data_IF_800533258206
#
_entry.id   IF_800533258206
#
_cell.length_a   1.000
_cell.length_b   1.000
_cell.length_c   1.000
_cell.angle_alpha   90.00
_cell.angle_beta   90.00
_cell.angle_gamma   90.00
#
_symmetry.space_group_name_H-M   'P 1'
#
loop_
_entity.id
_entity.type
_entity.pdbx_description
1 polymer ?
#
# COMPACT_ATOMS: atom_id res chain seq x y z
N UNK A 1 20.93 11.47 24.65
CA UNK A 1 20.10 10.95 23.20
C UNK A 1 18.87 10.33 23.62
N UNK A 2 17.80 10.65 23.29
CA UNK A 2 16.22 9.92 22.94
C UNK A 2 16.55 8.13 23.36
N UNK A 3 15.83 7.68 24.50
CA UNK A 3 15.74 6.21 24.72
C UNK A 3 14.75 5.63 23.61
N UNK A 4 14.15 5.41 22.94
CA UNK A 4 13.25 4.96 21.76
C UNK A 4 12.57 3.97 21.89
N UNK A 5 13.18 3.14 23.20
CA UNK A 5 12.20 1.90 23.61
C UNK A 5 11.72 2.19 25.31
N UNK A 6 12.15 3.57 25.47
CA UNK A 6 10.80 4.08 26.80
C UNK A 6 9.67 3.84 26.46
N UNK A 7 8.67 3.17 27.13
CA UNK A 7 7.19 2.97 27.10
C UNK A 7 6.72 4.69 27.05
N UNK A 8 7.08 5.36 27.61
CA UNK A 8 6.74 7.12 28.01
C UNK A 8 6.77 7.52 25.75
N UNK A 9 7.68 7.04 25.45
CA UNK A 9 7.83 7.51 24.05
C UNK A 9 7.43 6.73 22.92
N UNK A 10 7.17 5.37 23.06
CA UNK A 10 6.43 4.53 22.34
C UNK A 10 5.02 4.60 22.39
N UNK A 11 4.11 5.11 23.72
CA UNK A 11 3.08 5.56 23.62
C UNK A 11 2.93 6.96 23.15
N UNK A 12 3.35 8.10 22.89
CA UNK A 12 3.60 8.84 22.63
C UNK A 12 3.74 9.04 20.84
N UNK A 13 4.63 8.55 20.54
CA UNK A 13 4.78 8.20 18.99
C UNK A 13 3.40 7.17 18.52
N UNK A 14 2.91 6.55 19.29
CA UNK A 14 1.85 5.79 18.95
C UNK A 14 0.54 6.69 19.07
N UNK A 15 0.00 7.81 19.72
CA UNK A 15 -1.05 8.46 19.20
C UNK A 15 -0.55 9.07 17.95
N UNK A 16 1.00 9.89 18.05
CA UNK A 16 0.96 10.91 16.91
C UNK A 16 0.88 9.58 15.18
N UNK A 17 1.15 8.79 14.90
CA UNK A 17 1.13 7.69 14.20
C UNK A 17 -0.17 7.72 13.58
N UNK A 18 -1.18 7.42 15.12
CA UNK A 18 -2.59 7.10 14.61
C UNK A 18 -3.24 8.44 14.04
N UNK A 19 -2.91 9.54 14.47
CA UNK A 19 -3.25 10.93 14.18
C UNK A 19 -2.63 11.22 12.58
N UNK A 20 -1.69 10.75 12.29
CA UNK A 20 -0.71 10.59 10.33
C UNK A 20 -2.03 9.71 9.84
N UNK A 21 -2.46 8.28 10.37
CA UNK A 21 -3.11 7.42 9.74
C UNK A 21 -4.85 8.17 9.71
N UNK A 22 -4.94 8.89 10.31
CA UNK A 22 -6.75 8.88 10.00
C UNK A 22 -6.56 10.63 9.16
N UNK A 23 -5.31 11.48 9.01
CA UNK A 23 -5.16 12.44 8.30
C UNK A 23 -4.96 12.15 6.78
N UNK A 24 -4.16 10.91 6.79
CA UNK A 24 -4.02 10.14 5.69
C UNK A 24 -5.12 9.70 5.30
N UNK A 25 -6.13 9.21 5.85
CA UNK A 25 -7.25 8.36 5.43
C UNK A 25 -8.33 9.66 5.23
N UNK A 26 -8.46 10.42 5.61
CA UNK A 26 -8.88 12.09 5.42
C UNK A 26 -8.70 12.30 3.44
N UNK A 27 -7.66 12.60 3.61
CA UNK A 27 -6.98 12.60 2.34
C UNK A 27 -7.37 11.46 0.94
N UNK A 28 -7.20 10.64 1.44
CA UNK A 28 -7.78 9.39 0.63
C UNK A 28 -9.48 9.54 0.27
N UNK A 29 -9.97 9.79 1.25
CA UNK A 29 -11.55 9.92 1.25
C UNK A 29 -11.76 11.20 0.19
N UNK A 30 -11.34 12.22 0.44
CA UNK A 30 -11.00 13.71 -0.44
C UNK A 30 -11.04 13.46 -1.88
N UNK A 31 -9.83 12.55 -2.08
CA UNK A 31 -9.50 12.37 -3.50
C UNK A 31 -10.27 11.35 -4.22
N UNK A 32 -10.74 10.54 -3.44
CA UNK A 32 -12.09 9.39 -3.88
C UNK A 32 -13.39 10.33 -4.17
N UNK A 33 -14.13 10.90 -3.20
CA UNK A 33 -14.77 11.72 -4.08
C UNK A 33 -14.87 12.73 -5.01
N UNK A 34 -13.53 13.39 -5.10
CA UNK A 34 -13.43 14.41 -6.44
C UNK A 34 -13.04 13.39 -7.45
N UNK A 35 -12.46 12.28 -7.56
CA UNK A 35 -12.55 11.32 -8.53
C UNK A 35 -14.00 10.41 -9.02
N UNK A 36 -14.90 10.25 -7.55
CA UNK A 36 -15.94 9.45 -8.22
C UNK A 36 -16.82 9.38 -9.38
N UNK A 37 -16.68 10.72 -10.02
CA UNK A 37 -17.52 11.03 -11.30
C UNK A 37 -16.94 9.96 -12.23
N UNK A 38 -15.46 9.99 -12.26
CA UNK A 38 -14.83 8.70 -13.82
C UNK A 38 -15.30 7.42 -13.06
N UNK A 39 -15.65 6.83 -12.26
CA UNK A 39 -15.99 5.18 -11.74
C UNK A 39 -17.74 5.30 -11.64
N UNK A 40 -18.65 6.35 -11.68
CA UNK A 40 -20.01 6.82 -12.05
C UNK A 40 -19.74 6.69 -13.59
N UNK A 41 -18.80 7.41 -14.36
CA UNK A 41 -19.16 7.09 -16.27
C UNK A 41 -19.36 5.13 -16.19
N UNK A 42 -18.71 4.84 -16.00
CA UNK A 42 -17.37 3.56 -16.28
C UNK A 42 -18.53 2.56 -16.12
N UNK A 43 -19.59 2.65 -14.54
CA UNK A 43 -21.22 2.24 -14.03
C UNK A 43 -22.10 2.04 -14.91
N UNK A 44 -22.22 3.61 -15.67
CA UNK A 44 -23.47 3.83 -16.57
C UNK A 44 -22.97 3.41 -18.16
N UNK A 45 -21.97 2.49 -18.05
CA UNK A 45 -21.79 2.11 -19.49
C UNK A 45 -21.52 2.77 -20.74
N UNK A 46 -20.97 4.49 -19.82
CA UNK A 46 -20.58 5.50 -21.16
C UNK A 46 -19.18 5.23 -21.72
N UNK A 47 -18.24 4.47 -21.56
CA UNK A 47 -16.98 4.15 -21.68
C UNK A 47 -16.87 2.45 -21.85
N UNK A 48 -16.21 2.15 -22.58
CA UNK A 48 -15.93 0.62 -23.27
C UNK A 48 -15.08 -0.01 -21.67
N UNK A 49 -15.24 -0.93 -21.47
CA UNK A 49 -14.32 -2.02 -20.48
C UNK A 49 -13.45 -2.64 -20.95
N UNK A 50 -12.49 -2.17 -20.21
CA UNK A 50 -11.37 -3.12 -20.62
C UNK A 50 -10.83 -3.67 -19.26
N UNK A 51 -10.12 -4.94 -19.60
CA UNK A 51 -10.18 -5.95 -18.20
C UNK A 51 -8.65 -5.51 -17.37
N UNK A 52 -8.08 -4.38 -17.94
CA UNK A 52 -6.81 -3.91 -17.35
C UNK A 52 -7.57 -2.50 -15.64
N UNK A 53 -9.09 -2.28 -16.02
CA UNK A 53 -9.96 -2.16 -15.35
C UNK A 53 -10.14 -2.25 -14.19
N UNK A 54 -10.18 -4.04 -13.73
CA UNK A 54 -10.54 -4.86 -13.00
C UNK A 54 -9.34 -4.20 -11.57
N UNK A 55 -8.06 -4.57 -11.77
CA UNK A 55 -7.26 -4.32 -10.76
C UNK A 55 -7.03 -2.86 -10.77
N UNK A 56 -7.83 -2.12 -11.35
CA UNK A 56 -7.94 -0.58 -11.25
C UNK A 56 -9.19 -0.31 -9.48
N UNK A 57 -10.19 -0.75 -10.50
CA UNK A 57 -11.15 -0.51 -9.65
C UNK A 57 -10.63 -1.06 -7.83
N UNK A 58 -10.53 -2.31 -8.69
CA UNK A 58 -10.24 -3.28 -6.93
C UNK A 58 -9.04 -2.51 -6.42
N UNK A 59 -8.05 -2.11 -6.70
CA UNK A 59 -7.37 -1.64 -5.90
C UNK A 59 -7.91 -0.05 -4.51
N UNK A 60 -8.53 0.23 -5.67
CA UNK A 60 -9.50 1.53 -5.35
C UNK A 60 -10.65 1.58 -4.59
N UNK A 61 -11.77 0.47 -4.69
CA UNK A 61 -12.25 -0.16 -3.61
C UNK A 61 -11.54 -0.85 -2.30
N UNK A 62 -10.70 -1.60 -2.10
CA UNK A 62 -10.12 -2.59 -1.79
C UNK A 62 -9.35 -1.85 -0.66
N UNK A 63 -8.99 -0.14 -1.06
CA UNK A 63 -7.94 0.79 -0.05
C UNK A 63 -9.28 1.91 0.27
N UNK A 64 -10.44 2.06 -0.48
CA UNK A 64 -11.38 2.82 0.36
C UNK A 64 -11.87 1.90 1.85
N UNK A 65 -12.23 0.66 1.35
CA UNK A 65 -12.60 -0.12 2.66
C UNK A 65 -11.78 -0.76 3.48
N UNK A 66 -10.38 -0.46 3.04
CA UNK A 66 -9.16 -0.58 4.33
C UNK A 66 -9.43 0.83 5.14
N UNK A 67 -9.39 1.81 4.59
CA UNK A 67 -9.95 3.00 5.27
C UNK A 67 -10.43 3.73 6.28
N UNK A 68 -11.97 3.28 5.69
CA UNK A 68 -13.17 3.44 5.98
C UNK A 68 -13.03 2.45 7.99
N UNK A 69 -12.15 0.96 7.77
CA UNK A 69 -12.10 0.23 8.90
C UNK A 69 -11.22 0.70 9.84
N UNK A 70 -10.35 1.18 9.07
CA UNK A 70 -9.27 1.91 9.69
C UNK A 70 -9.26 2.81 10.77
N UNK A 71 -10.17 4.03 10.13
CA UNK A 71 -10.90 5.60 10.88
C UNK A 71 -11.27 4.47 11.80
N UNK A 72 -12.28 3.34 11.84
CA UNK A 72 -13.22 2.72 12.87
C UNK A 72 -12.35 1.68 14.20
N UNK A 73 -11.62 1.58 13.40
CA UNK A 73 -10.80 0.70 15.10
C UNK A 73 -9.67 1.58 15.48
N UNK A 74 -9.37 3.02 14.92
CA UNK A 74 -9.10 3.82 15.67
C UNK A 74 -9.69 4.96 16.55
N UNK A 75 -10.63 4.90 16.57
CA UNK A 75 -11.69 5.64 17.28
C UNK A 75 -12.50 4.68 18.02
N UNK A 76 -12.40 4.02 18.95
CA UNK A 76 -12.61 2.60 19.99
C UNK A 76 -13.03 2.97 21.25
N UNK A 77 -13.61 4.21 21.31
CA UNK A 77 -13.85 4.67 22.85
C UNK A 77 -14.45 3.64 24.15
N UNK A 78 -15.30 2.56 23.59
CA UNK A 78 -15.60 1.28 23.91
C UNK A 78 -14.70 0.28 24.22
N UNK A 79 -14.28 -0.58 24.78
CA UNK A 79 -13.50 -2.17 24.64
C UNK A 79 -14.24 -2.83 24.22
N UNK A 80 -13.58 -3.76 22.67
CA UNK A 80 -14.13 -4.29 22.19
C UNK A 80 -13.41 -5.88 21.52
N UNK A 81 -13.84 -6.95 21.64
CA UNK A 81 -13.32 -8.16 22.44
C UNK A 81 -13.05 -8.88 20.29
N UNK A 82 -13.75 -8.36 19.70
CA UNK A 82 -13.60 -8.84 18.17
C UNK A 82 -12.00 -8.30 17.30
N UNK A 83 -11.53 -7.48 18.55
CA UNK A 83 -10.13 -6.61 17.31
C UNK A 83 -9.55 -7.71 16.50
N UNK A 84 -9.07 -9.14 16.71
CA UNK A 84 -8.33 -9.70 15.55
C UNK A 84 -9.34 -9.67 14.40
N UNK A 85 -10.75 -9.94 14.66
CA UNK A 85 -11.31 -10.13 13.01
C UNK A 85 -11.44 -8.96 12.74
N UNK A 86 -11.32 -7.46 12.98
CA UNK A 86 -11.55 -6.33 12.60
C UNK A 86 -10.19 -5.81 12.24
N UNK A 87 -8.86 -5.90 12.65
CA UNK A 87 -7.53 -6.55 12.21
C UNK A 87 -7.36 -7.17 10.73
N UNK A 88 -8.06 -8.40 10.90
CA UNK A 88 -8.19 -9.63 9.49
C UNK A 88 -8.56 -8.79 8.05
N UNK A 89 -9.98 -7.82 8.34
CA UNK A 89 -10.78 -7.13 7.19
C UNK A 89 -9.73 -6.15 6.90
N UNK A 90 -9.01 -5.31 7.75
CA UNK A 90 -8.21 -4.48 7.48
C UNK A 90 -6.64 -4.83 6.73
N UNK A 91 -6.07 -5.90 7.04
CA UNK A 91 -5.00 -6.47 6.56
C UNK A 91 -5.20 -6.91 4.78
N UNK A 92 -6.74 -7.62 4.91
CA UNK A 92 -6.94 -8.50 3.92
C UNK A 92 -7.21 -7.67 2.85
N UNK A 93 -8.02 -6.34 3.07
CA UNK A 93 -8.41 -5.32 2.30
C UNK A 93 -7.46 -4.40 1.93
N UNK A 94 -6.55 -3.81 2.74
CA UNK A 94 -4.85 -3.52 2.36
C UNK A 94 -3.99 -3.94 1.62
N UNK A 95 -4.09 -5.17 2.30
CA UNK A 95 -2.81 -6.02 1.11
C UNK A 95 -3.35 -6.33 -0.04
N UNK A 96 -4.77 -7.05 -0.19
CA UNK A 96 -5.57 -6.88 -1.63
C UNK A 96 -4.98 -5.52 -2.23
N UNK A 97 -5.48 -4.70 -1.81
CA UNK A 97 -5.08 -2.87 -2.69
C UNK A 97 -3.67 -3.00 -3.49
N UNK A 98 -2.40 -3.36 -2.16
CA UNK A 98 -1.40 -3.18 -2.11
C UNK A 98 -0.87 -4.11 -3.46
N UNK A 99 -1.18 -5.76 -3.79
CA UNK A 99 -1.36 -6.64 -4.84
C UNK A 99 -1.89 -6.57 -6.23
N UNK A 100 -3.28 -5.28 -5.75
CA UNK A 100 -3.61 -4.62 -7.33
C UNK A 100 -2.51 -4.28 -7.71
N UNK A 101 -2.48 -3.12 -7.21
CA UNK A 101 -1.14 -1.89 -7.54
C UNK A 101 -0.16 -2.30 -7.85
N UNK A 102 0.24 -3.45 -7.08
CA UNK A 102 1.43 -3.91 -7.99
C UNK A 102 1.22 -4.60 -9.63
N UNK A 103 -0.18 -5.23 -9.26
CA UNK A 103 -0.30 -5.69 -10.51
C UNK A 103 -0.32 -4.87 -12.14
N UNK A 104 -1.14 -3.80 -11.56
CA UNK A 104 -1.01 -2.43 -12.39
C UNK A 104 0.11 -1.92 -12.95
N UNK A 105 0.96 -1.75 -12.05
CA UNK A 105 2.05 -1.41 -12.36
C UNK A 105 3.17 -2.30 -13.17
N UNK A 106 3.37 -3.79 -13.42
CA UNK A 106 3.44 -4.62 -14.05
C UNK A 106 2.62 -4.79 -15.10
N UNK A 107 1.56 -4.64 -15.18
CA UNK A 107 1.03 -5.16 -16.64
C UNK A 107 1.16 -3.57 -17.42
N UNK A 108 1.78 -2.54 -17.26
CA UNK A 108 1.98 -1.30 -17.32
C UNK A 108 3.18 -1.58 -18.25
N UNK A 109 4.77 -2.27 -17.11
CA UNK A 109 5.67 -2.91 -17.82
C UNK A 109 5.94 -3.82 -19.16
N UNK A 110 4.67 -4.61 -18.81
CA UNK A 110 4.16 -5.29 -20.04
C UNK A 110 4.18 -4.70 -21.30
N UNK A 111 3.08 -4.20 -21.39
CA UNK A 111 2.42 -3.24 -22.15
C UNK A 111 3.70 -2.27 -22.85
N UNK A 112 4.54 -1.82 -22.41
CA UNK A 112 5.35 -1.08 -22.74
C UNK A 112 6.82 -2.00 -23.24
N UNK A 113 6.87 -2.88 -22.71
CA UNK A 113 7.91 -4.18 -23.24
C UNK A 113 6.96 -4.73 -24.54
N UNK A 114 6.42 -4.44 -25.12
CA UNK A 114 5.86 -4.92 -26.20
C UNK A 114 5.05 -6.05 -26.31
N UNK A 115 4.55 -6.03 -24.85
CA UNK A 115 4.10 -7.98 -24.44
C UNK A 115 5.06 -8.97 -24.78
N UNK A 116 5.99 -8.88 -24.87
CA UNK A 116 7.31 -10.31 -24.82
C UNK A 116 6.33 -10.91 -23.67
N UNK A 117 6.42 -12.02 -23.95
CA UNK A 117 6.07 -13.37 -22.87
C UNK A 117 7.13 -13.51 -21.88
N UNK A 118 8.15 -13.49 -21.91
CA UNK A 118 9.55 -13.77 -20.73
C UNK A 118 9.76 -12.84 -20.08
N UNK A 119 8.98 -11.19 -20.06
CA UNK A 119 8.91 -10.34 -19.09
C UNK A 119 7.37 -10.14 -18.28
N UNK A 120 6.53 -10.83 -18.86
CA UNK A 120 5.60 -10.83 -18.44
C UNK A 120 5.49 -11.88 -17.27
N UNK A 121 5.94 -13.51 -18.25
CA UNK A 121 6.69 -14.70 -17.26
C UNK A 121 7.13 -14.01 -15.56
N UNK A 122 8.15 -13.74 -15.77
CA UNK A 122 9.27 -13.29 -15.02
C UNK A 122 8.36 -12.38 -13.88
N UNK A 123 7.85 -11.24 -14.19
CA UNK A 123 7.23 -10.30 -13.40
C UNK A 123 6.12 -10.54 -12.99
N UNK A 124 5.13 -11.93 -13.57
CA UNK A 124 4.18 -12.40 -13.08
C UNK A 124 4.33 -13.28 -12.29
N UNK A 125 5.52 -14.16 -11.97
CA UNK A 125 6.13 -14.97 -10.91
C UNK A 125 6.50 -14.36 -9.61
N UNK A 126 7.05 -12.98 -10.08
CA UNK A 126 7.75 -12.24 -8.76
C UNK A 126 6.43 -11.81 -7.75
N UNK A 127 5.13 -11.30 -9.03
CA UNK A 127 4.00 -10.96 -8.29
C UNK A 127 3.23 -11.80 -7.67
N UNK A 128 3.31 -13.28 -7.64
CA UNK A 128 2.79 -14.58 -7.02
C UNK A 128 3.35 -14.80 -5.60
N UNK A 129 5.18 -14.24 -5.46
CA UNK A 129 5.07 -14.24 -4.72
C UNK A 129 5.00 -13.63 -3.46
N UNK A 130 4.93 -12.07 -3.98
CA UNK A 130 4.51 -11.45 -3.30
C UNK A 130 3.29 -11.29 -2.82
N UNK A 131 2.03 -12.13 -3.55
CA UNK A 131 1.02 -12.41 -2.91
C UNK A 131 0.75 -13.42 -1.82
N UNK A 132 2.06 -14.75 -2.18
CA UNK A 132 1.88 -15.78 -1.56
C UNK A 132 2.09 -14.77 0.17
N UNK A 133 3.29 -13.98 0.22
CA UNK A 133 3.57 -13.25 1.52
C UNK A 133 2.77 -12.46 2.04
N UNK A 134 1.79 -11.79 1.46
CA UNK A 134 0.73 -11.12 1.87
C UNK A 134 0.05 -11.75 2.31
N UNK A 135 -0.37 -13.08 1.53
CA UNK A 135 -1.64 -13.95 2.63
C UNK A 135 -1.08 -14.56 3.90
N UNK A 136 -0.13 -14.77 3.71
CA UNK A 136 0.52 -15.42 5.08
C UNK A 136 0.58 -14.71 6.05
N UNK A 137 1.41 -13.11 5.74
CA UNK A 137 0.97 -12.43 6.81
C UNK A 137 -0.64 -12.28 7.47
N UNK A 138 -1.15 -12.06 6.66
CA UNK A 138 -2.94 -11.33 6.61
C UNK A 138 -3.00 -12.78 7.88
N UNK A 139 -2.91 -14.34 7.54
CA UNK A 139 -3.77 -15.03 8.26
C UNK A 139 -2.97 -15.19 9.41
N UNK A 140 -1.80 -15.46 9.64
CA UNK A 140 -0.73 -15.12 11.08
C UNK A 140 -1.23 -13.68 12.12
N UNK A 141 -2.12 -12.84 11.77
CA UNK A 141 -2.62 -11.91 12.88
C UNK A 141 -3.19 -12.00 13.98
N UNK A 142 -2.84 -11.23 15.04
CA UNK A 142 -3.08 -11.46 16.41
C UNK A 142 -3.48 -9.89 17.00
N UNK A 143 -4.64 -9.56 17.47
CA UNK A 143 -4.81 -8.08 17.61
C UNK A 143 -5.50 -7.97 19.12
N UNK A 144 -5.33 -7.48 19.88
CA UNK A 144 -5.91 -6.87 21.32
C UNK A 144 -6.48 -5.25 21.61
N UNK A 145 -7.29 -4.87 22.34
CA UNK A 145 -7.61 -3.81 22.53
C UNK A 145 -6.48 -2.78 23.58
N UNK A 146 -6.13 -1.49 22.80
CA UNK A 146 -5.07 -1.32 23.94
C UNK A 146 -5.75 0.33 24.50
N UNK A 147 -6.35 0.04 26.06
CA UNK A 147 -7.01 1.24 26.56
C UNK A 147 -6.74 2.47 26.22
N UNK A 148 -5.55 2.60 26.60
CA UNK A 148 -4.21 3.96 26.24
C UNK A 148 -4.55 4.53 25.57
N UNK A 149 -4.79 3.94 24.02
CA UNK A 149 -4.59 4.66 22.89
C UNK A 149 -6.30 4.39 22.35
N UNK A 150 -7.07 3.82 22.99
CA UNK A 150 -8.66 3.70 22.58
C UNK A 150 -8.70 3.48 21.10
N UNK A 151 -8.11 2.27 20.85
CA UNK A 151 -7.58 1.45 19.53
C UNK A 151 -6.84 0.09 19.83
N UNK A 152 -7.75 -0.61 18.90
CA UNK A 152 -6.99 -2.26 19.14
C UNK A 152 -5.43 -2.16 18.25
N UNK A 153 -4.26 -2.88 18.51
CA UNK A 153 -3.14 -2.72 18.42
C UNK A 153 -2.87 -4.14 18.06
N UNK A 154 -1.98 -4.57 17.27
CA UNK A 154 -1.58 -5.76 16.90
C UNK A 154 -0.45 -6.09 17.56
N UNK A 155 -0.45 -7.55 18.04
CA UNK A 155 0.54 -7.85 19.28
C UNK A 155 1.71 -9.18 18.54
N UNK A 156 1.43 -9.22 17.40
CA UNK A 156 2.35 -9.75 16.33
C UNK A 156 2.68 -9.20 14.71
N UNK A 157 3.77 -8.77 14.74
CA UNK A 157 4.40 -8.02 12.93
C UNK A 157 5.03 -8.19 12.76
N UNK A 158 6.01 -9.43 13.12
CA UNK A 158 7.43 -10.01 12.66
C UNK A 158 7.12 -10.22 11.00
N UNK A 159 6.06 -10.71 10.76
CA UNK A 159 5.88 -10.99 8.84
C UNK A 159 5.12 -9.83 7.98
N UNK A 160 5.15 -8.81 9.03
CA UNK A 160 5.05 -7.10 7.74
C UNK A 160 6.20 -6.82 7.12
N UNK A 161 7.17 -6.88 8.16
CA UNK A 161 8.72 -6.24 7.61
C UNK A 161 9.15 -7.32 6.60
N UNK A 162 8.85 -8.23 6.49
CA UNK A 162 8.94 -9.51 4.78
C UNK A 162 7.73 -8.92 3.56
N UNK A 163 6.71 -8.66 4.25
CA UNK A 163 5.70 -8.50 3.45
C UNK A 163 5.91 -7.16 2.76
N UNK A 164 6.59 -5.73 3.31
CA UNK A 164 6.69 -4.84 2.87
C UNK A 164 8.19 -4.51 2.40
N UNK A 165 8.86 -5.45 2.40
CA UNK A 165 10.17 -5.70 1.69
C UNK A 165 10.18 -6.16 0.14
N UNK A 166 9.33 -7.06 0.45
CA UNK A 166 8.67 -7.96 -0.81
C UNK A 166 8.36 -7.24 -1.55
N UNK A 167 7.27 -6.15 -1.24
CA UNK A 167 6.62 -5.69 -2.21
C UNK A 167 7.06 -4.52 -2.52
N UNK A 168 7.84 -3.98 -1.62
CA UNK A 168 8.93 -2.91 -1.96
C UNK A 168 9.78 -2.97 -3.09
N UNK A 169 10.72 -4.33 -3.33
CA UNK A 169 12.01 -4.89 -4.08
C UNK A 169 10.88 -5.42 -5.48
N UNK A 170 9.89 -5.72 -5.40
CA UNK A 170 9.13 -6.01 -6.85
C UNK A 170 8.92 -4.59 -7.28
N UNK A 171 7.81 -3.63 -6.90
CA UNK A 171 7.81 -2.33 -7.01
C UNK A 171 9.32 -1.95 -7.99
N UNK A 172 10.38 -1.80 -7.13
CA UNK A 172 11.45 -0.92 -7.35
C UNK A 172 11.91 -1.63 -8.50
N UNK A 173 12.04 -3.40 -8.81
CA UNK A 173 11.95 -3.83 -10.10
C UNK A 173 10.99 -3.35 -11.17
N UNK A 174 9.88 -3.28 -11.04
CA UNK A 174 8.76 -3.11 -12.10
C UNK A 174 9.08 -1.29 -12.61
N UNK A 175 9.17 -0.19 -11.58
CA UNK A 175 9.46 1.23 -11.59
C UNK A 175 11.76 1.39 -12.90
N UNK A 176 12.24 0.48 -12.37
CA UNK A 176 13.68 0.23 -13.14
C UNK A 176 13.29 -0.52 -14.31
N UNK A 177 12.13 -1.33 -14.46
CA UNK A 177 12.32 -1.44 -16.08
C UNK A 177 11.38 -0.71 -17.14
N UNK A 178 10.19 0.14 -16.60
CA UNK A 178 9.81 0.83 -17.11
C UNK A 178 10.60 1.93 -17.07
N UNK A 179 11.50 2.60 -16.42
CA UNK A 179 12.52 3.37 -16.71
C UNK A 179 13.48 3.29 -18.35
N UNK A 180 13.97 1.94 -18.04
CA UNK A 180 14.74 1.49 -19.06
C UNK A 180 13.86 1.21 -20.07
N UNK A 181 12.87 0.79 -20.24
CA UNK A 181 11.94 0.66 -21.77
C UNK A 181 11.23 2.20 -22.00
N UNK A 182 11.41 3.10 -21.26
CA UNK A 182 10.90 4.82 -21.64
C UNK A 182 12.05 4.97 -22.33
N UNK A 183 13.45 4.83 -21.60
CA UNK A 183 14.45 5.64 -22.41
C UNK A 183 14.92 4.64 -23.72
N UNK A 184 14.55 3.60 -23.76
CA UNK A 184 14.84 2.85 -25.10
C UNK A 184 14.21 3.28 -26.25
N UNK A 185 12.54 3.92 -25.81
CA UNK A 185 11.68 4.39 -26.69
C UNK A 185 12.09 5.92 -27.05
N UNK A 186 13.06 6.13 -26.46
CA UNK A 186 13.46 8.03 -27.03
C UNK A 186 13.03 7.98 -28.52
N UNK A 187 12.36 9.16 -28.71
CA UNK A 187 12.31 9.72 -30.09
C UNK A 187 10.82 9.29 -30.96
N UNK A 188 9.91 8.64 -30.52
CA UNK A 188 8.18 9.39 -30.57
C UNK A 188 7.80 10.41 -30.23
N UNK A 189 6.92 11.49 -30.45
CA UNK A 189 6.05 12.22 -29.93
C UNK A 189 4.89 11.71 -28.70
N UNK A 190 5.59 10.79 -28.86
CA UNK A 190 4.54 9.78 -27.21
C UNK A 190 5.60 10.02 -25.86
N UNK A 191 6.74 9.60 -26.78
CA UNK A 191 8.05 9.93 -25.18
C UNK A 191 7.44 10.72 -24.67
N UNK A 192 7.35 11.88 -25.18
CA UNK A 192 7.43 13.43 -24.20
C UNK A 192 6.21 12.93 -23.14
N UNK A 193 5.54 12.77 -23.62
CA UNK A 193 4.13 12.24 -22.77
C UNK A 193 4.13 11.51 -21.96
N UNK A 194 4.79 10.52 -21.83
CA UNK A 194 4.65 9.04 -21.14
C UNK A 194 5.90 9.41 -19.89
N UNK A 195 7.08 10.07 -20.04
CA UNK A 195 8.19 10.54 -19.85
C UNK A 195 7.64 11.74 -18.99
N UNK A 196 7.33 12.57 -19.05
CA UNK A 196 6.57 13.36 -18.25
C UNK A 196 5.84 12.61 -17.30
N UNK A 197 4.47 11.64 -17.34
CA UNK A 197 4.03 11.02 -16.40
C UNK A 197 4.13 10.06 -15.51
N UNK A 198 5.63 9.33 -16.42
CA UNK A 198 6.04 8.19 -15.94
C UNK A 198 7.03 8.43 -14.93
N UNK A 199 8.02 9.71 -14.87
CA UNK A 199 9.17 9.99 -14.32
C UNK A 199 8.68 11.09 -12.92
N UNK A 200 7.17 11.65 -12.66
CA UNK A 200 6.69 12.16 -12.06
C UNK A 200 6.40 10.92 -11.24
N UNK A 201 5.42 9.84 -11.51
CA UNK A 201 5.41 8.52 -10.57
C UNK A 201 6.80 8.02 -10.25
N UNK A 202 7.82 7.89 -10.64
CA UNK A 202 9.37 7.41 -10.35
C UNK A 202 9.43 8.24 -9.18
N UNK A 203 9.28 9.33 -9.10
CA UNK A 203 10.39 10.52 -8.44
C UNK A 203 9.14 10.19 -7.11
N UNK A 204 8.02 10.09 -7.02
CA UNK A 204 6.71 10.43 -6.15
C UNK A 204 7.09 9.21 -5.51
N UNK A 205 7.25 7.42 -5.92
CA UNK A 205 7.41 6.55 -5.60
C UNK A 205 8.59 6.36 -4.93
N UNK A 206 9.72 6.49 -5.42
CA UNK A 206 11.15 6.62 -4.81
C UNK A 206 11.25 7.52 -3.47
N UNK A 207 10.55 8.53 -3.18
CA UNK A 207 10.38 9.48 -2.31
C UNK A 207 9.70 8.96 -1.31
N UNK A 208 8.58 8.29 -1.61
CA UNK A 208 7.67 7.45 -0.44
C UNK A 208 8.45 6.36 -0.15
N UNK A 209 9.16 5.31 -0.91
CA UNK A 209 9.56 3.83 -0.54
C UNK A 209 10.82 4.08 0.48
N UNK A 210 12.12 5.14 -0.24
CA UNK A 210 13.13 5.06 0.34
C UNK A 210 12.85 5.48 1.92
N UNK A 211 12.35 6.93 2.09
CA UNK A 211 12.18 6.88 3.91
C UNK A 211 11.29 5.53 4.86
N UNK A 212 10.46 4.87 4.02
CA UNK A 212 9.82 4.26 5.28
C UNK A 212 10.66 2.93 5.08
N UNK A 213 11.30 2.25 4.26
CA UNK A 213 12.71 1.15 4.43
C UNK A 213 13.74 1.86 4.95
N UNK A 214 14.09 3.02 5.13
CA UNK A 214 15.12 3.43 6.04
C UNK A 214 14.55 2.88 7.68
N UNK A 215 13.69 3.79 7.84
CA UNK A 215 12.83 3.48 9.31
C UNK A 215 12.60 2.00 9.78
N UNK A 216 12.00 1.40 8.66
CA UNK A 216 12.01 0.04 8.43
C UNK A 216 13.07 -0.98 8.85
N UNK A 217 14.80 -0.37 8.59
CA UNK A 217 16.08 -1.11 8.86
C UNK A 217 16.28 -0.41 9.74
N UNK A 218 15.81 1.21 10.54
CA UNK A 218 16.91 1.26 11.90
C UNK A 218 16.44 0.98 12.79
N UNK A 219 15.10 0.29 12.73
CA UNK A 219 14.47 -0.32 14.14
C UNK A 219 14.19 -0.02 15.20
N UNK A 220 14.07 1.39 14.85
CA UNK A 220 13.97 2.53 16.80
C UNK A 220 12.44 2.27 17.49
N UNK A 221 11.60 2.00 16.53
CA UNK A 221 10.14 1.84 17.78
C UNK A 221 9.38 1.39 16.55
N UNK A 222 8.18 -0.11 17.05
CA UNK A 222 7.41 -0.23 16.12
C UNK A 222 6.24 1.26 15.74
N UNK A 223 6.26 1.84 16.24
CA UNK A 223 5.05 3.19 15.96
C UNK A 223 6.15 3.91 14.85
N UNK A 224 7.43 4.02 14.81
CA UNK A 224 8.12 4.85 14.46
C UNK A 224 8.19 4.13 12.74
N UNK A 225 8.59 2.36 12.81
CA UNK A 225 8.74 1.76 11.86
C UNK A 225 7.98 1.68 10.91
N UNK A 226 6.87 1.48 11.33
CA UNK A 226 5.43 1.91 10.38
C UNK A 226 4.88 3.31 10.37
N UNK A 227 5.13 4.48 10.59
CA UNK A 227 4.56 5.34 10.33
C UNK A 227 4.26 5.99 8.99
N UNK A 228 5.14 5.26 8.12
CA UNK A 228 5.23 5.73 6.77
C UNK A 228 4.66 4.47 6.01
N UNK A 229 4.32 3.49 6.66
CA UNK A 229 3.74 2.35 5.66
C UNK A 229 2.26 1.61 6.12
N UNK A 230 1.54 1.29 5.61
CA UNK A 230 -0.35 1.00 5.78
C UNK A 230 -0.09 0.27 7.16
N UNK A 231 -1.33 1.01 7.91
CA UNK A 231 -1.65 0.51 9.00
C UNK A 231 -1.18 -0.82 9.54
N UNK A 232 -0.32 -1.55 10.26
CA UNK A 232 0.25 -2.92 11.05
C UNK A 232 0.92 -2.89 12.06
N UNK A 233 -0.03 -2.71 13.10
CA UNK A 233 0.47 -2.07 14.50
C UNK A 233 1.38 -3.45 15.35
N UNK A 234 3.10 -3.22 15.44
CA UNK A 234 3.61 -3.77 16.30
C UNK A 234 2.92 -3.89 17.87
#
# INVERSE_FOLDING_TARGET
MINWHDPAVELQVGHTALYLVNLCAGWYLWEFCVSFGFDWEHLMFRRPFRWTLIPYFGTRYACLLSVLVSMRISNVIYPINNCTTWWLIIMGTAHTAIALASLLLGLRVVALAQQKLLVGIFLGTLWLGVVGTLVHGAVLIEATYVPQLLACGVTRSEQTRVNFLATSIFDCICLILMFLLLQRARGSGLWKLLLSQGVLYFVVVIAAYVPATVLLMLNLNGGMNEVLQPVTRT
#
